data_IF_038363462509
#
_entry.id   IF_038363462509
#
_cell.length_a   1.000
_cell.length_b   1.000
_cell.length_c   1.000
_cell.angle_alpha   90.00
_cell.angle_beta   90.00
_cell.angle_gamma   90.00
#
_symmetry.space_group_name_H-M   'P 1'
#
loop_
_entity.id
_entity.type
_entity.pdbx_description
1 polymer ?
#
# COMPACT_ATOMS: atom_id res chain seq x y z
N UNK A 1 -4.67 2.54 7.95
CA UNK A 1 -4.07 3.51 8.49
C UNK A 1 -2.90 3.58 7.95
N UNK A 2 -1.76 2.24 8.33
CA UNK A 2 -0.76 1.93 8.04
C UNK A 2 0.05 2.48 6.66
N UNK A 3 -0.81 1.52 5.84
CA UNK A 3 -0.68 1.80 4.27
C UNK A 3 -0.45 3.16 4.01
N UNK A 4 -1.56 3.96 4.51
CA UNK A 4 -1.79 5.87 4.29
C UNK A 4 -0.19 6.34 4.94
N UNK A 5 -0.28 5.86 5.95
CA UNK A 5 1.20 6.67 6.87
C UNK A 5 2.14 5.99 5.86
N UNK A 6 2.86 5.03 5.30
CA UNK A 6 3.03 4.01 4.85
C UNK A 6 3.80 5.54 3.18
N UNK A 7 2.56 5.17 2.61
CA UNK A 7 2.63 5.89 1.00
C UNK A 7 2.78 7.46 1.49
N UNK A 8 2.30 8.10 2.29
CA UNK A 8 2.42 9.68 2.73
C UNK A 8 3.74 9.63 3.14
N UNK A 9 4.29 8.67 3.86
CA UNK A 9 6.26 9.45 4.37
C UNK A 9 6.86 9.01 3.46
N UNK A 10 7.10 7.48 2.87
CA UNK A 10 7.97 6.84 2.14
C UNK A 10 8.38 7.24 0.72
N UNK A 11 6.72 7.50 0.25
CA UNK A 11 7.29 7.94 -1.45
C UNK A 11 7.53 9.06 -1.24
N UNK A 12 7.20 10.17 -0.85
CA UNK A 12 8.10 11.71 -1.22
C UNK A 12 9.28 11.61 -0.36
N UNK A 13 9.67 10.71 0.49
CA UNK A 13 11.30 10.51 1.22
C UNK A 13 12.04 10.47 -0.16
N UNK A 14 11.50 8.86 -0.94
CA UNK A 14 12.34 8.41 -1.81
C UNK A 14 12.32 9.13 -2.80
N UNK A 15 11.58 10.39 -3.43
CA UNK A 15 11.31 11.11 -4.50
C UNK A 15 12.29 12.33 -4.34
N UNK A 16 12.67 12.88 -2.61
CA UNK A 16 13.33 13.61 -2.32
C UNK A 16 14.39 13.10 -2.72
N UNK A 17 15.07 12.20 -2.31
CA UNK A 17 16.00 11.40 -2.22
C UNK A 17 16.86 11.19 -3.46
N UNK A 18 16.01 10.78 -4.41
CA UNK A 18 16.23 11.00 -6.05
C UNK A 18 16.90 12.37 -6.62
N UNK A 19 15.70 13.64 -5.86
CA UNK A 19 15.82 14.67 -6.65
C UNK A 19 16.83 15.99 -5.67
N UNK A 20 16.39 15.30 -4.99
CA UNK A 20 18.01 16.35 -4.26
C UNK A 20 19.48 15.87 -4.42
N UNK A 21 19.76 14.96 -4.72
CA UNK A 21 21.02 15.02 -5.87
C UNK A 21 21.22 15.54 -6.87
N UNK A 22 20.56 16.16 -7.47
CA UNK A 22 20.60 17.27 -8.12
C UNK A 22 21.36 18.42 -7.57
N UNK A 23 22.61 19.02 -8.86
CA UNK A 23 23.72 19.77 -8.43
C UNK A 23 23.96 20.76 -7.49
N UNK A 24 22.29 21.60 -6.93
CA UNK A 24 21.98 22.79 -6.72
C UNK A 24 22.41 22.42 -5.03
N UNK A 25 22.00 21.44 -4.82
CA UNK A 25 22.22 20.89 -2.52
C UNK A 25 23.46 21.32 -2.34
N UNK A 26 24.55 20.73 -3.09
CA UNK A 26 26.03 20.93 -2.53
C UNK A 26 26.31 22.43 -2.39
N UNK A 27 25.78 22.87 -2.03
CA UNK A 27 25.41 24.91 -2.07
C UNK A 27 25.35 24.94 -0.71
N UNK A 28 24.68 23.78 0.74
CA UNK A 28 24.64 23.44 1.54
C UNK A 28 25.08 22.30 2.45
N UNK A 29 25.76 22.51 3.15
CA UNK A 29 26.77 22.25 3.79
C UNK A 29 26.02 21.18 5.08
N UNK A 30 25.77 19.76 4.86
CA UNK A 30 25.34 18.99 5.99
C UNK A 30 23.65 18.32 5.74
N UNK A 31 23.27 19.17 4.59
CA UNK A 31 21.72 18.69 4.19
C UNK A 31 21.62 17.05 3.73
N UNK A 32 22.66 16.43 3.11
CA UNK A 32 22.83 15.03 2.84
C UNK A 32 23.03 14.40 3.51
N UNK A 33 23.24 14.95 4.70
CA UNK A 33 23.51 13.53 6.14
C UNK A 33 21.81 13.70 7.07
N UNK A 34 21.24 15.46 7.00
CA UNK A 34 20.06 15.62 7.49
C UNK A 34 18.61 14.62 6.85
N UNK A 35 18.68 14.50 5.69
CA UNK A 35 17.88 13.73 4.38
C UNK A 35 18.35 12.29 4.42
N UNK A 36 19.45 11.65 4.79
CA UNK A 36 19.89 10.29 4.93
C UNK A 36 19.54 10.21 6.41
N UNK A 37 19.62 10.93 7.30
CA UNK A 37 19.13 10.75 8.93
C UNK A 37 17.48 10.24 8.84
N UNK A 38 16.83 11.36 8.18
CA UNK A 38 15.33 11.12 8.60
C UNK A 38 14.91 9.81 7.15
N UNK A 39 15.40 9.27 6.05
CA UNK A 39 15.56 8.21 4.97
C UNK A 39 16.14 7.07 6.53
N UNK A 40 16.54 6.87 7.19
CA UNK A 40 16.76 5.51 7.94
C UNK A 40 15.76 5.73 9.40
N UNK A 41 15.45 6.92 9.84
CA UNK A 41 14.14 6.73 10.60
C UNK A 41 13.40 6.49 10.51
N UNK A 42 12.59 6.76 9.41
CA UNK A 42 11.13 7.09 8.66
C UNK A 42 11.26 5.33 8.85
N UNK A 43 12.55 4.70 7.90
CA UNK A 43 12.53 3.22 8.29
C UNK A 43 12.54 2.24 9.15
N UNK A 44 13.13 2.62 9.99
CA UNK A 44 13.13 2.21 11.05
C UNK A 44 11.52 2.27 12.25
N UNK A 45 11.36 3.55 11.85
CA UNK A 45 9.48 3.08 12.36
C UNK A 45 8.76 2.63 11.24
N UNK A 46 8.65 2.46 10.09
CA UNK A 46 7.87 1.50 9.44
C UNK A 46 8.21 -0.14 9.69
N UNK A 47 9.25 -0.87 10.20
CA UNK A 47 9.24 -1.98 11.33
C UNK A 47 8.55 -2.09 11.78
N UNK A 48 8.02 -1.18 13.08
CA UNK A 48 7.24 -1.07 13.97
C UNK A 48 5.67 -0.95 13.90
N UNK A 49 5.50 -0.47 12.38
CA UNK A 49 3.98 0.57 12.07
C UNK A 49 2.94 -0.58 12.50
N UNK A 50 3.21 -1.79 11.95
CA UNK A 50 2.10 -2.53 11.98
C UNK A 50 2.00 -3.22 13.72
N UNK A 51 3.10 -3.22 14.17
CA UNK A 51 2.47 -4.01 15.78
C UNK A 51 2.32 -2.86 16.14
N UNK A 52 2.46 -1.72 15.84
CA UNK A 52 1.81 -0.04 16.57
C UNK A 52 0.38 -0.14 16.42
N UNK A 53 -0.14 -0.36 15.13
CA UNK A 53 -1.56 -0.39 14.74
C UNK A 53 -2.30 -1.00 15.66
N UNK A 54 -1.93 -2.67 15.75
CA UNK A 54 -2.56 -3.34 16.62
C UNK A 54 -2.83 -3.21 17.83
N UNK A 55 -1.23 -2.47 18.47
CA UNK A 55 -1.70 -2.36 20.04
C UNK A 55 -2.18 -1.37 20.16
N UNK A 56 -2.67 -0.31 19.74
CA UNK A 56 -3.20 0.99 19.70
C UNK A 56 -4.54 0.87 20.39
N UNK A 57 -5.36 -0.49 20.11
CA UNK A 57 -6.47 -0.55 20.69
C UNK A 57 -6.34 -0.43 21.60
N UNK A 58 -5.25 -1.21 23.11
CA UNK A 58 -4.99 -1.80 23.75
C UNK A 58 -4.17 -1.16 24.71
N UNK A 59 -3.57 -0.02 24.00
CA UNK A 59 -2.76 1.15 25.16
C UNK A 59 -2.97 2.03 24.25
N UNK A 60 -3.06 3.66 25.07
CA UNK A 60 -3.44 4.40 24.61
C UNK A 60 -2.39 5.20 24.85
N UNK A 61 -1.20 4.88 25.42
CA UNK A 61 0.47 5.20 24.95
C UNK A 61 1.15 5.57 23.33
N UNK A 62 0.39 3.89 22.75
CA UNK A 62 0.76 3.60 21.32
C UNK A 62 -0.11 4.28 20.20
N UNK A 63 -1.38 4.72 20.81
CA UNK A 63 -2.52 5.29 19.93
C UNK A 63 -1.76 6.85 20.16
N UNK A 64 -1.41 7.17 21.01
CA UNK A 64 -0.86 8.72 21.34
C UNK A 64 0.58 8.89 20.03
N UNK A 65 1.26 7.63 20.51
CA UNK A 65 3.01 7.82 19.87
C UNK A 65 2.44 7.76 17.95
N UNK A 66 1.30 6.58 17.48
CA UNK A 66 0.82 6.72 16.33
C UNK A 66 0.58 8.23 15.91
N UNK A 67 -0.18 9.10 16.68
CA UNK A 67 -0.63 10.56 16.54
C UNK A 67 0.46 11.33 16.42
N UNK A 68 0.99 11.30 17.27
CA UNK A 68 2.31 12.03 17.37
C UNK A 68 3.39 12.04 15.81
N UNK A 69 3.00 10.73 15.34
CA UNK A 69 3.42 10.44 14.00
C UNK A 69 3.10 10.69 12.88
N UNK A 70 1.44 10.72 12.53
CA UNK A 70 0.86 11.57 11.98
C UNK A 70 0.86 12.94 12.06
N UNK A 71 1.21 13.74 12.78
CA UNK A 71 1.07 15.22 13.05
C UNK A 71 2.42 15.49 12.33
N UNK A 72 3.80 14.67 12.27
CA UNK A 72 4.97 14.83 11.67
C UNK A 72 4.38 14.67 9.99
N UNK A 73 4.13 13.33 10.02
CA UNK A 73 4.03 13.53 8.45
C UNK A 73 3.48 14.58 7.76
N UNK A 74 2.09 15.36 8.43
CA UNK A 74 1.50 16.10 8.11
C UNK A 74 2.80 17.14 7.65
N UNK A 75 3.53 17.49 8.75
CA UNK A 75 4.97 18.68 8.73
C UNK A 75 5.95 18.39 7.37
N UNK A 76 6.40 16.48 7.29
CA UNK A 76 7.35 16.05 6.31
C UNK A 76 6.60 16.76 4.84
N UNK A 77 5.12 16.59 4.38
CA UNK A 77 4.37 16.76 3.21
C UNK A 77 4.85 18.34 3.30
N UNK A 78 4.42 19.07 4.32
CA UNK A 78 4.44 20.41 4.10
C UNK A 78 6.09 21.52 3.38
N UNK A 79 6.70 20.17 4.24
CA UNK A 79 8.23 20.89 3.74
C UNK A 79 8.64 20.47 2.33
N UNK A 80 8.36 19.15 2.05
CA UNK A 80 8.46 18.86 0.83
C UNK A 80 7.28 19.18 -0.56
N UNK A 81 6.24 19.84 -0.04
CA UNK A 81 5.68 20.81 -1.15
C UNK A 81 6.67 22.05 -1.41
N UNK A 82 6.62 22.72 -0.32
CA UNK A 82 7.97 23.96 0.25
C UNK A 82 8.80 23.72 -1.12
N UNK A 83 10.00 22.56 -1.36
CA UNK A 83 10.34 22.45 -1.65
C UNK A 83 10.51 21.88 -3.53
N UNK A 84 9.85 21.28 -3.92
CA UNK A 84 8.94 21.02 -5.31
C UNK A 84 8.87 22.62 -5.91
N UNK A 85 7.92 23.53 -4.78
CA UNK A 85 7.63 24.30 -5.44
C UNK A 85 9.06 25.48 -5.55
N UNK A 86 9.94 25.37 -5.12
CA UNK A 86 11.35 26.29 -4.81
C UNK A 86 11.78 25.50 -6.28
N UNK A 87 11.96 24.55 -6.45
CA UNK A 87 13.06 24.19 -7.51
C UNK A 87 12.50 24.40 -8.81
N UNK A 88 11.05 23.68 -8.98
CA UNK A 88 10.21 24.00 -10.25
C UNK A 88 10.32 25.99 -10.80
N UNK A 89 10.39 26.74 -9.79
CA UNK A 89 10.55 27.85 -9.69
C UNK A 89 11.81 28.54 -10.16
N UNK A 90 12.73 28.00 -10.03
CA UNK A 90 14.29 27.68 -10.17
C UNK A 90 14.03 27.94 -11.79
N UNK A 91 13.83 26.48 -12.04
CA UNK A 91 13.93 25.92 -13.73
C UNK A 91 13.07 26.60 -14.46
N UNK A 92 12.00 27.14 -14.08
CA UNK A 92 11.15 28.30 -14.53
C UNK A 92 11.74 29.42 -14.77
N UNK A 93 12.35 30.26 -13.94
CA UNK A 93 13.12 31.09 -13.88
C UNK A 93 14.63 30.96 -15.05
N UNK A 94 15.21 30.00 -14.73
CA UNK A 94 16.75 29.46 -15.59
C UNK A 94 15.79 29.30 -17.25
N UNK A 95 14.69 29.02 -17.53
CA UNK A 95 14.37 28.59 -18.79
C UNK A 95 14.08 30.02 -19.87
N UNK A 96 13.44 31.16 -18.28
CA UNK A 96 12.94 32.67 -18.45
C UNK A 96 14.07 33.17 -19.26
N UNK A 97 15.44 33.25 -18.11
CA UNK A 97 16.56 34.06 -18.46
C UNK A 97 17.26 33.03 -19.68
N UNK A 98 16.82 32.46 -20.54
CA UNK A 98 17.31 31.82 -22.10
C UNK A 98 16.93 31.99 -22.82
N UNK A 99 15.49 32.75 -22.77
CA UNK A 99 14.98 33.88 -23.72
C UNK A 99 15.76 34.77 -24.83
N UNK A 100 16.22 34.54 -25.91
CA UNK A 100 16.86 35.62 -26.24
C UNK A 100 16.53 37.22 -26.28
N UNK A 101 16.89 37.81 -25.81
CA UNK A 101 16.42 39.41 -25.70
C UNK A 101 16.80 39.96 -26.82
N UNK A 102 15.88 41.26 -27.40
CA UNK A 102 15.73 41.73 -29.10
C UNK A 102 17.06 42.54 -28.81
N UNK A 103 18.04 42.53 -29.86
CA UNK A 103 19.28 43.39 -29.96
C UNK A 103 19.25 44.57 -29.76
N UNK A 104 20.01 44.87 -28.97
CA UNK A 104 19.86 46.33 -28.80
C UNK A 104 21.03 47.37 -29.91
N UNK A 105 20.24 48.75 -29.99
CA UNK A 105 21.07 49.62 -31.03
C UNK A 105 22.02 50.11 -30.23
N UNK A 106 22.91 50.47 -31.23
CA UNK A 106 23.97 51.03 -30.79
C UNK A 106 24.24 52.54 -30.24
N UNK A 107 24.53 52.52 -29.10
CA UNK A 107 25.14 54.42 -29.01
C UNK A 107 26.65 53.99 -28.22
N UNK A 108 27.34 54.56 -28.82
CA UNK A 108 28.68 54.75 -27.81
C UNK A 108 28.66 55.56 -26.48
N UNK A 109 29.68 54.79 -25.64
CA UNK A 109 30.15 55.76 -24.75
C UNK A 109 31.15 54.73 -24.18
N UNK A 110 32.67 54.83 -23.58
CA UNK A 110 33.74 54.74 -23.76
C UNK A 110 34.01 53.91 -22.30
N UNK A 111 35.11 53.20 -23.35
CA UNK A 111 35.57 51.47 -22.36
C UNK A 111 36.75 51.76 -21.85
N UNK A 112 36.44 51.87 -20.37
CA UNK A 112 38.06 51.64 -19.31
C UNK A 112 38.50 50.34 -19.10
N UNK A 113 39.64 49.77 -19.46
CA UNK A 113 40.10 48.47 -19.02
C UNK A 113 40.34 48.23 -17.51
N UNK A 114 39.10 47.09 -17.12
CA UNK A 114 39.83 45.87 -16.55
C UNK A 114 40.37 45.86 -15.01
N UNK A 115 40.04 45.21 -13.97
CA UNK A 115 40.38 43.30 -14.18
C UNK A 115 38.94 42.81 -14.05
N UNK A 116 38.40 41.38 -15.02
CA UNK A 116 37.85 40.43 -14.59
C UNK A 116 37.81 39.90 -13.41
N UNK A 117 36.75 40.32 -12.57
CA UNK A 117 36.18 39.83 -11.21
C UNK A 117 35.04 40.53 -11.29
N UNK A 118 34.13 40.15 -12.42
CA UNK A 118 32.47 40.13 -11.93
C UNK A 118 32.39 38.66 -11.09
N UNK A 119 32.77 38.38 -10.42
CA UNK A 119 32.25 37.62 -9.71
C UNK A 119 30.29 37.78 -9.72
N UNK A 120 29.57 37.06 -10.37
CA UNK A 120 28.35 36.92 -10.61
C UNK A 120 27.88 36.17 -9.61
N UNK A 121 27.77 37.02 -8.45
CA UNK A 121 27.47 36.44 -6.93
C UNK A 121 25.98 37.37 -7.08
N UNK A 122 25.74 36.62 -8.19
CA UNK A 122 23.71 36.22 -8.28
C UNK A 122 23.79 34.61 -7.84
N UNK A 123 23.30 34.42 -6.82
CA UNK A 123 22.42 35.28 -5.75
C UNK A 123 21.80 34.61 -4.69
N UNK A 124 21.70 35.84 -3.22
CA UNK A 124 21.82 35.45 -1.80
C UNK A 124 20.33 34.86 -2.07
N UNK A 125 19.63 35.65 -2.26
CA UNK A 125 18.31 35.03 -2.24
C UNK A 125 17.81 33.60 -2.11
N UNK A 126 18.69 32.63 -3.25
CA UNK A 126 18.38 31.41 -3.22
C UNK A 126 19.09 30.52 -2.66
N UNK A 127 20.23 30.83 -1.93
CA UNK A 127 20.83 30.38 -1.31
C UNK A 127 19.89 29.99 0.38
N UNK A 128 19.94 31.56 0.74
CA UNK A 128 18.87 31.81 1.97
C UNK A 128 17.77 30.87 2.05
N UNK A 129 17.13 30.75 1.16
CA UNK A 129 16.28 29.73 0.66
C UNK A 129 16.19 28.18 0.82
N UNK A 130 17.76 27.93 0.62
CA UNK A 130 18.15 26.31 0.36
C UNK A 130 18.34 26.48 1.83
N UNK A 131 19.11 27.10 2.69
CA UNK A 131 19.33 27.12 4.43
C UNK A 131 18.10 27.32 4.34
N UNK A 132 16.44 27.62 4.85
CA UNK A 132 15.62 27.75 5.47
C UNK A 132 15.04 26.16 4.99
N UNK A 133 15.12 25.72 3.99
CA UNK A 133 14.25 24.67 3.82
C UNK A 133 15.56 23.23 4.79
N UNK A 134 16.80 23.75 4.46
CA UNK A 134 18.00 22.44 5.04
C UNK A 134 17.29 22.64 7.02
N UNK A 135 17.02 24.01 7.23
CA UNK A 135 16.75 23.65 8.97
C UNK A 135 15.58 23.05 9.10
N UNK A 136 14.36 23.30 8.31
CA UNK A 136 12.93 22.99 8.38
C UNK A 136 13.15 21.07 8.41
N UNK A 137 14.10 20.45 7.37
CA UNK A 137 14.71 18.91 7.48
C UNK A 137 15.27 18.15 8.60
N UNK A 138 16.65 19.45 8.98
CA UNK A 138 17.20 18.96 10.45
C UNK A 138 15.89 18.51 11.78
N UNK A 139 15.10 20.00 11.47
CA UNK A 139 13.88 19.77 13.02
C UNK A 139 12.93 18.73 12.80
N UNK A 140 13.04 18.24 11.61
CA UNK A 140 12.02 17.09 10.92
C UNK A 140 12.56 15.82 11.65
N UNK A 141 13.86 15.85 11.10
CA UNK A 141 15.00 14.85 11.82
C UNK A 141 15.04 14.67 13.46
N UNK A 142 15.66 15.48 14.18
CA UNK A 142 15.32 15.41 15.20
C UNK A 142 14.23 15.44 16.01
N UNK A 143 12.86 15.52 15.21
CA UNK A 143 11.52 15.48 15.71
C UNK A 143 11.15 14.19 15.64
N UNK A 144 11.52 13.23 14.46
CA UNK A 144 11.42 11.95 14.18
C UNK A 144 12.36 11.24 15.14
N UNK A 145 13.38 11.12 14.92
CA UNK A 145 14.30 10.80 16.19
C UNK A 145 14.16 10.53 17.66
N UNK A 146 13.21 11.36 17.97
CA UNK A 146 12.60 11.80 19.45
C UNK A 146 11.28 10.80 19.67
N UNK A 147 10.82 10.27 18.78
CA UNK A 147 9.31 10.17 18.48
C UNK A 147 10.01 8.37 18.29
N UNK A 148 10.87 7.87 17.66
CA UNK A 148 11.51 6.71 17.16
C UNK A 148 12.02 6.56 18.90
N UNK A 149 13.23 6.85 19.59
CA UNK A 149 13.59 6.74 20.90
C UNK A 149 12.50 6.31 21.90
N UNK A 150 11.22 6.80 21.96
CA UNK A 150 10.27 6.85 22.36
C UNK A 150 9.50 5.10 22.22
N UNK A 151 9.82 4.75 20.94
CA UNK A 151 8.95 3.22 20.72
C UNK A 151 9.61 1.82 21.64
N UNK A 152 10.46 2.22 22.56
CA UNK A 152 11.42 1.55 23.01
C UNK A 152 10.75 1.39 24.61
N UNK A 153 9.92 2.63 24.76
CA UNK A 153 9.33 2.55 26.16
C UNK A 153 7.52 1.87 26.21
N UNK A 154 7.31 1.71 24.89
CA UNK A 154 6.43 0.78 24.32
C UNK A 154 6.27 -0.44 24.22
N UNK A 155 7.27 -1.35 24.28
CA UNK A 155 7.76 -2.61 23.76
C UNK A 155 7.55 -2.71 22.54
N UNK A 156 7.57 -1.65 21.65
CA UNK A 156 7.80 -1.70 20.16
C UNK A 156 9.28 -2.49 19.58
N UNK A 157 9.43 -3.43 19.75
CA UNK A 157 10.24 -3.94 19.29
C UNK A 157 10.22 -4.72 17.82
N UNK A 158 11.03 -4.83 16.86
CA UNK A 158 10.92 -5.51 16.06
C UNK A 158 10.31 -6.61 16.11
N UNK A 159 9.21 -6.88 17.14
CA UNK A 159 8.38 -8.47 16.97
C UNK A 159 8.34 -9.15 16.00
N UNK A 160 8.90 -9.98 15.56
CA UNK A 160 8.89 -11.42 14.62
C UNK A 160 7.58 -11.19 14.17
N UNK A 161 7.13 -10.64 13.40
CA UNK A 161 6.08 -10.51 12.56
C UNK A 161 5.27 -11.62 12.52
N UNK A 162 4.29 -11.55 14.03
CA UNK A 162 3.24 -13.00 14.45
C UNK A 162 2.51 -12.75 12.94
N UNK A 163 2.70 -13.77 11.98
CA UNK A 163 1.72 -13.53 10.51
C UNK A 163 0.45 -13.18 11.32
N UNK A 164 -0.69 -12.00 10.72
CA UNK A 164 -1.85 -11.82 11.34
C UNK A 164 -2.82 -12.32 10.60
N UNK A 165 -2.91 -13.73 11.97
CA UNK A 165 -3.73 -14.33 11.54
C UNK A 165 -5.68 -13.67 11.48
N UNK A 166 -5.43 -13.28 9.97
CA UNK A 166 -6.99 -12.85 9.36
C UNK A 166 -7.85 -13.41 10.05
N UNK A 167 -9.22 -13.02 10.65
CA UNK A 167 -9.93 -13.79 10.96
C UNK A 167 -10.54 -14.65 9.97
N UNK A 168 -10.74 -15.78 10.24
CA UNK A 168 -11.65 -16.97 9.61
C UNK A 168 -12.86 -16.36 8.58
N UNK A 169 -13.55 -16.42 7.52
CA UNK A 169 -14.84 -16.01 6.90
C UNK A 169 -15.56 -17.22 6.99
N UNK A 170 -16.44 -17.64 7.24
CA UNK A 170 -17.77 -18.85 7.79
C UNK A 170 -18.80 -18.53 6.62
N UNK A 171 -19.60 -19.51 5.52
CA UNK A 171 -20.42 -19.80 4.98
C UNK A 171 -21.62 -18.85 5.53
N UNK A 172 -22.08 -19.41 6.74
CA UNK A 172 -22.89 -18.73 8.11
C UNK A 172 -23.07 -17.63 7.79
N UNK A 173 -24.84 -16.63 7.67
CA UNK A 173 -25.05 -15.91 7.28
C UNK A 173 -26.68 -15.60 7.99
N UNK A 174 -26.98 -14.56 8.67
CA UNK A 174 -28.69 -13.97 9.11
C UNK A 174 -28.75 -13.35 8.17
N UNK A 175 -29.23 -14.48 7.07
CA UNK A 175 -29.84 -13.63 5.94
C UNK A 175 -31.02 -12.47 6.24
N UNK A 176 -32.16 -12.86 7.39
CA UNK A 176 -32.68 -11.41 7.73
C UNK A 176 -32.30 -10.39 7.98
N UNK A 177 -30.81 -9.69 8.63
CA UNK A 177 -30.41 -9.00 8.53
C UNK A 177 -29.45 -8.09 7.55
N UNK A 178 -29.67 -8.65 6.12
CA UNK A 178 -28.91 -8.48 5.19
C UNK A 178 -30.32 -7.34 4.57
N UNK A 179 -29.81 -6.31 3.85
CA UNK A 179 -30.84 -4.85 3.30
C UNK A 179 -30.07 -5.08 2.10
N UNK A 180 -31.39 -4.53 0.68
CA UNK A 180 -30.74 -3.80 -0.62
C UNK A 180 -29.52 -4.93 -1.45
N UNK A 181 -29.57 -5.84 -1.31
CA UNK A 181 -28.92 -6.77 -1.97
C UNK A 181 -29.49 -7.88 -3.04
N UNK A 182 -30.64 -7.67 -3.09
CA UNK A 182 -31.85 -8.42 -3.77
C UNK A 182 -31.42 -8.54 -5.41
N UNK A 183 -30.76 -7.58 -5.94
CA UNK A 183 -30.35 -7.28 -7.34
C UNK A 183 -29.59 -7.90 -7.23
N UNK A 184 -28.18 -7.67 -6.75
CA UNK A 184 -26.77 -8.60 -6.68
C UNK A 184 -26.80 -9.73 -6.80
N UNK A 185 -27.29 -10.14 -5.64
CA UNK A 185 -27.49 -11.28 -5.16
C UNK A 185 -28.56 -12.93 -6.43
N UNK A 186 -29.41 -11.88 -6.87
CA UNK A 186 -30.17 -12.64 -8.29
C UNK A 186 -29.51 -12.85 -9.24
N UNK A 187 -28.62 -11.50 -9.51
CA UNK A 187 -27.75 -11.44 -11.01
C UNK A 187 -26.59 -12.65 -10.88
N UNK A 188 -26.16 -12.24 -9.69
CA UNK A 188 -24.94 -13.82 -8.68
C UNK A 188 -25.64 -15.29 -9.65
N UNK A 189 -27.02 -15.35 -8.81
CA UNK A 189 -27.62 -16.60 -8.80
C UNK A 189 -27.58 -16.86 -10.11
N UNK A 190 -28.48 -15.77 -11.21
CA UNK A 190 -28.36 -16.39 -12.69
C UNK A 190 -27.16 -16.58 -13.44
N UNK A 191 -25.98 -15.98 -13.03
CA UNK A 191 -24.33 -16.14 -13.81
C UNK A 191 -23.97 -17.89 -12.90
N UNK A 192 -24.83 -17.80 -11.53
CA UNK A 192 -24.07 -19.16 -11.60
C UNK A 192 -24.91 -20.47 -12.10
N UNK A 193 -26.22 -20.05 -11.90
CA UNK A 193 -27.02 -21.21 -12.95
C UNK A 193 -27.48 -21.42 -14.65
N UNK A 194 -26.55 -20.50 -15.34
CA UNK A 194 -26.42 -20.20 -16.61
C UNK A 194 -26.32 -20.89 -17.37
N UNK A 195 -27.40 -22.17 -17.66
CA UNK A 195 -26.61 -23.23 -18.49
C UNK A 195 -25.97 -22.85 -19.70
N UNK A 196 -24.94 -23.23 -20.12
CA UNK A 196 -23.52 -23.15 -21.51
C UNK A 196 -24.59 -24.44 -22.29
N UNK A 197 -25.86 -24.03 -22.92
CA UNK A 197 -26.54 -24.66 -24.27
C UNK A 197 -26.13 -25.16 -25.08
N UNK A 198 -24.85 -24.74 -25.55
CA UNK A 198 -23.90 -24.32 -26.79
C UNK A 198 -22.62 -24.37 -26.47
N UNK A 199 -21.90 -25.85 -26.70
CA UNK A 199 -21.01 -26.31 -27.04
C UNK A 199 -19.36 -25.38 -26.52
N UNK A 200 -19.96 -24.93 -24.91
CA UNK A 200 -18.88 -24.33 -23.89
C UNK A 200 -18.18 -25.89 -23.28
N UNK A 201 -16.92 -26.76 -24.11
CA UNK A 201 -16.45 -27.78 -23.31
C UNK A 201 -15.78 -27.72 -21.74
N UNK A 202 -16.51 -28.49 -20.99
CA UNK A 202 -15.58 -28.55 -19.65
C UNK A 202 -14.52 -26.94 -18.95
N UNK A 203 -14.99 -25.92 -19.53
CA UNK A 203 -14.21 -25.09 -18.58
C UNK A 203 -15.01 -24.85 -17.18
N UNK A 204 -14.77 -24.22 -16.23
CA UNK A 204 -15.34 -23.84 -14.82
C UNK A 204 -15.96 -22.37 -15.31
N UNK A 205 -17.04 -22.37 -14.72
CA UNK A 205 -17.29 -20.82 -14.79
C UNK A 205 -16.91 -20.08 -13.59
N UNK A 206 -16.25 -19.12 -13.72
CA UNK A 206 -15.77 -18.11 -12.43
C UNK A 206 -15.93 -16.78 -12.73
N UNK A 207 -16.62 -16.50 -11.69
CA UNK A 207 -17.03 -15.16 -10.80
C UNK A 207 -16.37 -14.26 -9.64
N UNK A 208 -15.44 -13.41 -10.43
CA UNK A 208 -14.97 -12.63 -9.33
C UNK A 208 -16.00 -11.79 -8.77
N UNK A 209 -15.74 -11.63 -7.50
CA UNK A 209 -16.60 -10.56 -6.67
C UNK A 209 -14.96 -9.57 -6.00
N UNK A 210 -15.18 -8.13 -6.90
CA UNK A 210 -14.26 -7.51 -6.52
C UNK A 210 -15.19 -6.05 -6.02
N UNK A 211 -14.26 -4.99 -5.09
CA UNK A 211 -14.94 -4.57 -4.13
C UNK A 211 -14.17 -3.76 -3.05
N UNK A 212 -14.23 -2.36 -2.66
CA UNK A 212 -13.52 -2.07 -1.24
C UNK A 212 -13.89 -2.95 -0.39
N UNK A 213 -12.62 -2.95 0.98
CA UNK A 213 -12.94 -3.83 2.05
C UNK A 213 -14.29 -2.97 2.47
N UNK A 214 -15.04 -4.14 3.67
CA UNK A 214 -16.22 -3.39 4.59
C UNK A 214 -17.50 -4.00 3.46
N UNK A 215 -17.49 -3.70 1.95
CA UNK A 215 -18.53 -2.92 0.92
C UNK A 215 -19.40 -4.36 1.25
N UNK A 216 -19.04 -5.75 1.77
CA UNK A 216 -19.99 -6.88 1.80
C UNK A 216 -20.28 -7.67 1.33
N UNK A 217 -18.78 -7.69 0.15
CA UNK A 217 -18.44 -8.97 -0.97
C UNK A 217 -18.73 -10.20 -0.19
N UNK A 218 -18.19 -10.94 1.07
CA UNK A 218 -17.86 -12.08 2.17
C UNK A 218 -19.66 -12.21 1.73
N UNK A 219 -20.33 -11.08 2.38
CA UNK A 219 -21.97 -11.24 2.87
C UNK A 219 -22.67 -11.52 0.99
N UNK A 220 -22.66 -10.77 0.12
CA UNK A 220 -23.25 -11.14 -1.19
C UNK A 220 -22.85 -12.69 -1.56
N UNK A 221 -21.51 -13.41 -1.41
CA UNK A 221 -21.08 -14.69 -1.57
C UNK A 221 -21.80 -15.50 -0.19
N UNK A 222 -22.25 -15.47 0.82
CA UNK A 222 -22.83 -16.36 1.61
C UNK A 222 -24.20 -16.13 1.17
N UNK A 223 -24.70 -14.85 0.81
CA UNK A 223 -26.35 -14.88 0.62
C UNK A 223 -26.54 -15.72 -0.39
N UNK A 224 -25.72 -16.19 -1.95
CA UNK A 224 -25.89 -16.67 -2.89
C UNK A 224 -25.24 -18.13 -2.43
N UNK A 225 -24.45 -18.45 -1.67
CA UNK A 225 -24.16 -20.13 -1.30
C UNK A 225 -25.45 -20.67 -0.35
N UNK A 226 -26.53 -19.62 0.13
CA UNK A 226 -27.25 -20.19 1.00
C UNK A 226 -28.38 -20.11 0.19
N UNK A 227 -28.77 -20.00 -1.04
CA UNK A 227 -29.50 -19.54 -1.68
C UNK A 227 -30.57 -21.20 -1.86
N UNK A 228 -31.71 -21.47 -2.15
CA UNK A 228 -32.41 -22.71 -2.24
C UNK A 228 -32.18 -23.47 -3.75
N UNK A 229 -31.87 -22.60 -4.57
CA UNK A 229 -31.63 -22.96 -6.35
C UNK A 229 -30.30 -23.27 -5.89
N UNK A 230 -29.53 -22.47 -5.66
CA UNK A 230 -27.98 -23.04 -5.42
C UNK A 230 -27.68 -24.30 -5.00
N UNK A 231 -28.48 -24.46 -3.74
CA UNK A 231 -28.38 -25.94 -2.99
C UNK A 231 -28.97 -26.78 -3.60
N UNK A 232 -30.05 -26.83 -4.61
CA UNK A 232 -30.29 -27.77 -5.43
C UNK A 232 -29.80 -28.20 -6.50
N UNK A 233 -28.73 -27.19 -7.37
CA UNK A 233 -28.29 -27.44 -8.37
C UNK A 233 -26.88 -27.67 -8.11
N UNK A 234 -26.18 -27.89 -7.29
CA UNK A 234 -24.91 -28.51 -6.81
C UNK A 234 -24.96 -28.88 -5.40
N UNK A 235 -24.38 -29.91 -5.59
CA UNK A 235 -24.26 -30.87 -5.14
C UNK A 235 -23.30 -31.19 -3.83
N UNK A 236 -21.94 -30.49 -4.01
CA UNK A 236 -21.07 -30.16 -3.70
C UNK A 236 -21.00 -28.72 -3.71
N UNK A 237 -20.59 -28.39 -2.12
CA UNK A 237 -20.56 -26.98 -1.80
C UNK A 237 -19.90 -26.77 -0.77
N UNK A 238 -18.24 -26.07 -1.20
CA UNK A 238 -17.18 -25.78 -0.47
C UNK A 238 -17.05 -24.63 -0.31
N UNK A 239 -17.13 -23.99 0.83
CA UNK A 239 -16.45 -22.72 1.37
C UNK A 239 -14.72 -22.64 2.19
N UNK A 240 -13.97 -21.88 1.41
CA UNK A 240 -12.87 -21.95 1.95
C UNK A 240 -12.26 -20.12 2.10
N UNK A 241 -11.83 -20.05 3.21
CA UNK A 241 -11.21 -18.39 3.66
C UNK A 241 -9.82 -18.98 3.15
N UNK A 242 -9.09 -17.92 1.68
CA UNK A 242 -7.77 -17.98 1.67
C UNK A 242 -6.97 -17.51 2.70
N UNK A 243 -7.05 -16.03 2.67
CA UNK A 243 -6.86 -15.31 3.82
C UNK A 243 -5.09 -15.72 4.15
N UNK A 244 -4.44 -14.55 4.19
CA UNK A 244 -3.07 -14.65 4.81
C UNK A 244 -2.55 -15.34 6.43
N UNK A 245 -1.73 -15.88 6.33
CA UNK A 245 -0.49 -16.51 5.34
C UNK A 245 -1.02 -17.37 4.23
N UNK A 246 -1.10 -17.53 3.01
CA UNK A 246 -1.13 -18.28 1.76
C UNK A 246 -0.64 -19.77 2.54
N UNK A 247 -1.91 -20.59 2.76
CA UNK A 247 -1.08 -22.25 2.77
C UNK A 247 -2.06 -23.03 1.75
N UNK A 248 -1.22 -23.16 1.35
CA UNK A 248 -1.47 -24.35 -0.43
C UNK A 248 -2.64 -25.77 0.51
N UNK A 249 -1.38 -26.20 1.40
CA UNK A 249 -2.02 -27.94 1.53
C UNK A 249 -2.81 -27.37 2.98
N UNK A 250 -2.95 -26.08 3.48
CA UNK A 250 -4.45 -25.91 4.93
C UNK A 250 -5.25 -25.68 3.79
N UNK A 251 -5.19 -25.03 3.01
CA UNK A 251 -6.02 -24.72 2.05
C UNK A 251 -7.06 -26.16 1.02
N UNK A 252 -5.95 -27.06 0.73
CA UNK A 252 -6.70 -28.11 0.36
C UNK A 252 -7.10 -29.05 1.53
N UNK A 253 -7.02 -29.19 2.46
CA UNK A 253 -7.35 -29.75 3.54
C UNK A 253 -9.08 -29.43 4.21
N UNK A 254 -8.34 -27.70 3.66
CA UNK A 254 -10.17 -27.15 4.61
C UNK A 254 -11.25 -27.62 2.86
N UNK A 255 -10.35 -27.65 1.75
CA UNK A 255 -11.59 -28.35 0.85
C UNK A 255 -12.36 -29.66 1.39
N UNK A 256 -11.38 -30.39 1.33
CA UNK A 256 -11.48 -32.19 1.70
C UNK A 256 -12.69 -32.39 2.81
N UNK A 257 -12.13 -31.54 3.45
CA UNK A 257 -13.10 -31.08 5.25
C UNK A 257 -14.47 -30.78 5.02
N UNK A 258 -14.64 -29.67 4.09
CA UNK A 258 -16.41 -29.55 3.70
C UNK A 258 -16.43 -30.58 2.47
N UNK A 259 -15.71 -31.36 1.81
CA UNK A 259 -15.94 -32.72 1.07
C UNK A 259 -16.55 -33.76 1.79
N UNK A 260 -16.32 -33.72 3.30
CA UNK A 260 -16.57 -34.96 3.85
C UNK A 260 -16.01 -35.90 3.59
N UNK A 261 -14.45 -35.82 2.73
CA UNK A 261 -13.33 -36.74 2.62
C UNK A 261 -12.74 -36.60 3.86
N UNK A 262 -12.37 -38.21 4.47
CA UNK A 262 -11.28 -38.60 5.46
C UNK A 262 -9.90 -38.09 4.96
N UNK A 263 -9.41 -37.08 6.16
CA UNK A 263 -7.69 -36.58 5.96
C UNK A 263 -7.28 -38.21 6.44
N UNK A 264 -6.92 -39.29 5.52
CA UNK A 264 -5.65 -39.59 5.90
C UNK A 264 -4.42 -39.00 6.43
N UNK A 265 -3.24 -39.12 7.01
CA UNK A 265 -1.73 -38.88 7.61
C UNK A 265 -1.14 -38.48 6.30
N UNK A 266 -1.91 -37.88 5.11
CA UNK A 266 -1.39 -37.73 3.41
C UNK A 266 -0.62 -36.16 3.96
N UNK A 267 0.36 -35.89 3.64
CA UNK A 267 0.81 -34.41 3.81
C UNK A 267 1.17 -33.73 3.00
N UNK A 268 1.22 -34.43 1.53
CA UNK A 268 1.63 -34.35 0.21
C UNK A 268 0.53 -33.23 -0.80
N UNK A 269 1.34 -32.29 -0.95
CA UNK A 269 0.19 -31.18 -1.66
C UNK A 269 -0.79 -32.15 -2.51
N UNK A 270 -0.07 -32.97 -3.48
CA UNK A 270 -0.25 -33.92 -4.95
C UNK A 270 -1.12 -35.40 -4.37
N UNK A 271 -1.03 -35.56 -3.26
CA UNK A 271 -2.07 -36.72 -2.46
C UNK A 271 -3.64 -36.11 -2.38
N UNK A 272 -3.41 -34.78 -1.57
CA UNK A 272 -4.40 -33.84 -1.52
C UNK A 272 -5.52 -33.78 -2.66
N UNK A 273 -4.89 -33.13 -3.70
CA UNK A 273 -5.27 -32.68 -4.69
C UNK A 273 -5.73 -33.51 -5.55
N UNK A 274 -5.01 -35.32 -5.69
CA UNK A 274 -6.01 -36.34 -6.55
C UNK A 274 -6.90 -36.96 -5.48
N UNK A 275 -7.11 -36.60 -4.59
CA UNK A 275 -8.74 -36.79 -3.86
C UNK A 275 -9.81 -35.92 -3.96
N UNK A 276 -9.58 -34.61 -3.75
CA UNK A 276 -10.55 -34.10 -4.50
C UNK A 276 -10.79 -34.13 -5.62
N UNK A 277 -9.90 -33.90 -6.74
CA UNK A 277 -10.39 -34.94 -7.88
C UNK A 277 -11.10 -36.07 -7.92
N UNK A 278 -10.93 -37.29 -7.18
CA UNK A 278 -11.62 -38.54 -7.53
C UNK A 278 -12.96 -38.02 -6.91
N UNK A 279 -13.30 -36.86 -5.36
CA UNK A 279 -14.41 -36.71 -5.00
C UNK A 279 -15.37 -35.69 -5.53
N UNK A 280 -14.87 -34.93 -6.97
CA UNK A 280 -15.66 -34.15 -7.49
C UNK A 280 -15.78 -34.59 -9.35
N UNK A 281 -14.77 -35.34 -9.07
CA UNK A 281 -14.69 -36.17 -10.78
C UNK A 281 -16.35 -36.69 -11.07
N UNK A 282 -17.22 -35.93 -12.00
CA UNK A 282 -18.39 -35.88 -13.09
C UNK A 282 -19.45 -35.42 -11.92
N UNK A 283 -19.46 -34.56 -10.94
CA UNK A 283 -20.63 -33.47 -9.89
C UNK A 283 -20.11 -32.74 -10.46
N UNK A 284 -21.69 -31.82 -10.41
CA UNK A 284 -21.68 -29.95 -10.57
C UNK A 284 -21.35 -29.35 -8.91
N UNK A 285 -20.55 -28.96 -8.95
CA UNK A 285 -19.96 -28.41 -7.74
C UNK A 285 -20.28 -26.69 -7.54
N UNK A 286 -20.29 -26.14 -6.53
CA UNK A 286 -19.81 -25.18 -5.90
C UNK A 286 -18.42 -24.64 -5.07
N UNK A 287 -17.19 -23.93 -5.60
CA UNK A 287 -16.52 -23.50 -5.23
C UNK A 287 -16.15 -22.17 -4.80
N UNK A 288 -16.37 -21.61 -3.46
CA UNK A 288 -16.06 -20.30 -3.03
C UNK A 288 -15.05 -20.30 -2.78
N UNK A 289 -13.81 -19.35 -2.78
CA UNK A 289 -12.79 -18.83 -2.28
C UNK A 289 -12.82 -17.45 -2.29
N UNK A 290 -12.71 -17.27 -0.56
CA UNK A 290 -12.96 -16.05 0.55
C UNK A 290 -11.38 -15.25 0.46
N UNK A 291 -11.79 -14.05 0.77
CA UNK A 291 -10.39 -13.20 0.84
C UNK A 291 -9.14 -13.36 0.19
N UNK A 292 -8.84 -13.82 -1.26
CA UNK A 292 -8.38 -13.61 -1.78
C UNK A 292 -7.08 -12.72 -2.35
N UNK A 293 -6.01 -12.80 -2.06
CA UNK A 293 -4.98 -11.65 -1.91
C UNK A 293 -3.96 -11.68 -2.98
N UNK A 294 -3.60 -11.01 -3.78
CA UNK A 294 -2.72 -10.48 -4.79
C UNK A 294 -1.10 -10.30 -3.82
N UNK A 295 -0.67 -10.88 -3.55
CA UNK A 295 0.85 -10.34 -3.25
C UNK A 295 1.37 -9.68 -4.55
N UNK A 296 0.94 -7.91 -3.93
CA UNK A 296 1.73 -7.07 -4.87
C UNK A 296 3.40 -6.93 -4.14
N UNK A 297 4.45 -8.08 -4.83
CA UNK A 297 5.79 -7.93 -4.79
C UNK A 297 5.94 -6.76 -5.08
N UNK A 298 5.97 -5.74 -4.41
CA UNK A 298 6.45 -4.11 -4.75
C UNK A 298 8.36 -4.75 -5.03
N UNK A 299 8.36 -5.08 -6.42
CA UNK A 299 9.80 -5.36 -6.57
C UNK A 299 10.04 -4.09 -6.54
N UNK A 300 11.00 -3.45 -5.71
CA UNK A 300 11.94 -2.74 -5.39
C UNK A 300 13.13 -2.87 -6.31
N UNK A 301 13.50 -2.23 -7.31
CA UNK A 301 14.50 -2.41 -8.19
C UNK A 301 15.29 -0.89 -8.27
#
# INVERSE_FOLDING_TARGET
MVDALISMLLDPLISITTEFLIQEVKLVKGVKEEVSGLRSTVVAIKDVLEGAEKKQLEDPRVRRWLDQLRDVSYNIDNVLDKWNTKILTSEIQKKNASAPAPAPAPNKKVCFPLPSSCFRLSQPKKVGILHKVAREIKKLNETLERIDKRKRYYSLETTKVVPNKRRETTSLVAVSEVYGRDADKDYLISELLCDSSGDRGKVPVIIPIVGMGGIGKTTLAQLAFSDDKVKENFNERVWVCVSEPFDEIGITKAILLDLKVGLQDQHTLQALLQHIRESLEGKEFLLILDDVWTVRELKLK
#
